data_IF_718215098122
#
_entry.id   IF_718215098122
#
_cell.length_a   1.000
_cell.length_b   1.000
_cell.length_c   1.000
_cell.angle_alpha   90.00
_cell.angle_beta   90.00
_cell.angle_gamma   90.00
#
_symmetry.space_group_name_H-M   'P 1'
#
loop_
_entity.id
_entity.type
_entity.pdbx_description
1 polymer ?
#
# COMPACT_ATOMS: atom_id res chain seq x y z
N UNK A 1 5.63 -12.73 30.68
CA UNK A 1 4.81 -11.55 29.88
C UNK A 1 6.22 -10.86 28.87
N UNK A 2 7.41 -10.98 29.03
CA UNK A 2 8.75 -11.01 28.14
C UNK A 2 8.71 -11.80 26.88
N UNK A 3 8.59 -12.89 27.65
CA UNK A 3 8.85 -14.12 26.87
C UNK A 3 7.81 -14.12 25.48
N UNK A 4 6.87 -14.42 25.76
CA UNK A 4 5.71 -14.25 24.67
C UNK A 4 5.80 -13.16 23.53
N UNK A 5 6.36 -12.23 24.43
CA UNK A 5 6.71 -11.42 22.91
C UNK A 5 8.03 -11.40 22.40
N UNK A 6 9.23 -11.80 23.22
CA UNK A 6 9.91 -12.44 21.93
C UNK A 6 9.46 -13.43 21.23
N UNK A 7 8.73 -14.69 21.38
CA UNK A 7 8.19 -15.29 20.21
C UNK A 7 7.50 -14.84 19.67
N UNK A 8 6.66 -14.36 20.52
CA UNK A 8 5.48 -13.29 19.00
C UNK A 8 6.62 -12.60 17.91
N UNK A 9 7.38 -11.87 18.52
CA UNK A 9 8.24 -11.23 17.30
C UNK A 9 9.22 -12.05 16.67
N UNK A 10 9.56 -13.30 17.32
CA UNK A 10 10.02 -14.36 16.52
C UNK A 10 9.28 -14.77 15.17
N UNK A 11 8.36 -14.94 15.53
CA UNK A 11 7.28 -16.03 14.55
C UNK A 11 6.83 -14.61 13.82
N UNK A 12 6.49 -13.57 14.22
CA UNK A 12 6.15 -12.23 12.64
C UNK A 12 7.35 -12.34 12.15
N UNK A 13 8.50 -11.78 12.67
CA UNK A 13 9.55 -11.63 11.82
C UNK A 13 10.19 -12.88 10.71
N UNK A 14 9.67 -14.30 11.35
CA UNK A 14 9.98 -15.42 10.81
C UNK A 14 8.81 -15.65 9.47
N UNK A 15 7.76 -15.17 9.29
CA UNK A 15 7.14 -14.70 8.23
C UNK A 15 6.82 -13.62 7.40
N UNK A 16 7.96 -12.64 7.97
CA UNK A 16 7.94 -10.96 7.13
C UNK A 16 8.91 -11.32 5.84
N UNK A 17 7.92 -11.72 4.69
CA UNK A 17 8.33 -11.49 3.20
C UNK A 17 9.34 -10.18 3.26
N UNK A 18 10.02 -10.34 2.56
CA UNK A 18 10.23 -8.63 2.16
C UNK A 18 9.26 -7.62 1.18
N UNK A 19 8.34 -8.38 1.01
CA UNK A 19 6.90 -7.43 0.60
C UNK A 19 5.95 -7.32 1.20
N UNK A 20 6.01 -8.14 2.52
CA UNK A 20 4.63 -7.93 3.07
C UNK A 20 5.07 -6.82 4.12
N UNK A 21 6.31 -5.74 4.75
CA UNK A 21 6.87 -4.70 5.27
C UNK A 21 5.90 -3.95 4.40
N UNK A 22 6.33 -3.08 3.28
CA UNK A 22 5.62 -2.43 2.35
C UNK A 22 4.19 -2.62 2.45
N UNK A 23 3.61 -3.50 2.55
CA UNK A 23 2.00 -3.25 2.23
C UNK A 23 1.91 -3.11 3.88
N UNK A 24 2.64 -3.68 5.12
CA UNK A 24 1.91 -3.51 6.38
C UNK A 24 2.51 -1.72 6.46
N UNK A 25 3.00 -1.17 5.97
CA UNK A 25 3.52 0.44 6.01
C UNK A 25 2.53 0.64 5.52
N UNK A 26 1.96 0.37 4.11
CA UNK A 26 0.86 0.75 2.96
C UNK A 26 -0.68 1.12 4.22
N UNK A 27 -0.54 0.19 4.83
CA UNK A 27 -1.81 -0.07 5.47
C UNK A 27 -1.88 0.61 6.93
N UNK A 28 -0.54 1.24 7.37
CA UNK A 28 -0.57 1.76 8.65
C UNK A 28 -0.61 3.26 8.34
N UNK A 29 -0.46 3.58 6.97
CA UNK A 29 -0.89 4.79 6.04
C UNK A 29 -2.48 5.15 6.09
N UNK A 30 -2.71 4.15 5.16
CA UNK A 30 -4.22 4.19 5.03
C UNK A 30 -5.03 4.32 6.47
N UNK A 31 -4.68 3.46 7.60
CA UNK A 31 -5.34 4.08 8.47
C UNK A 31 -4.99 4.99 9.32
N UNK A 32 -3.77 5.54 9.03
CA UNK A 32 -3.63 7.31 9.51
C UNK A 32 -4.28 8.09 8.98
N UNK A 33 -4.14 8.12 7.72
CA UNK A 33 -4.96 8.78 6.94
C UNK A 33 -6.65 8.55 7.15
N UNK A 34 -7.14 7.68 7.35
CA UNK A 34 -8.69 7.66 7.94
C UNK A 34 -8.92 8.04 9.24
N UNK A 35 -8.16 8.11 10.15
CA UNK A 35 -8.06 8.95 11.04
C UNK A 35 -8.11 10.42 11.70
N UNK A 36 -7.33 10.71 10.31
CA UNK A 36 -7.21 11.98 10.20
C UNK A 36 -8.51 12.69 9.65
N UNK A 37 -9.20 12.38 8.69
CA UNK A 37 -10.28 12.32 7.99
C UNK A 37 -11.37 12.23 9.20
N UNK A 38 -11.57 11.34 9.73
CA UNK A 38 -12.33 11.14 11.27
C UNK A 38 -12.11 12.59 11.84
N UNK A 39 -10.75 12.97 12.60
CA UNK A 39 -10.25 13.85 13.38
C UNK A 39 -10.97 14.98 12.47
N UNK A 40 -11.14 15.24 11.23
CA UNK A 40 -11.35 16.99 10.07
C UNK A 40 -13.39 16.84 10.53
N UNK A 41 -13.46 15.64 10.36
CA UNK A 41 -15.17 15.53 10.52
C UNK A 41 -15.44 15.82 12.00
N UNK A 42 -15.18 15.58 13.14
CA UNK A 42 -15.29 15.47 14.52
C UNK A 42 -15.01 16.68 14.76
N UNK A 43 -14.28 17.58 14.39
CA UNK A 43 -13.86 19.24 14.29
C UNK A 43 -15.09 20.37 13.92
N UNK A 44 -15.70 19.46 13.02
CA UNK A 44 -16.95 20.41 12.38
C UNK A 44 -18.06 20.41 14.26
N UNK A 45 -17.92 19.62 14.75
CA UNK A 45 -19.10 19.60 15.95
C UNK A 45 -18.46 20.28 17.54
N UNK A 46 -19.58 21.00 17.53
CA UNK A 46 -18.54 22.21 18.88
C UNK A 46 -18.44 21.56 20.25
N UNK A 47 -19.13 20.32 19.94
CA UNK A 47 -19.31 19.37 21.36
C UNK A 47 -17.94 18.85 21.34
N UNK A 48 -16.89 18.76 20.71
CA UNK A 48 -15.82 17.59 20.87
C UNK A 48 -14.49 18.57 20.99
N UNK A 49 -13.95 18.84 21.66
CA UNK A 49 -12.74 19.68 22.08
C UNK A 49 -11.63 18.29 22.19
N UNK A 50 -10.65 18.62 21.13
CA UNK A 50 -9.32 17.66 20.78
C UNK A 50 -8.18 18.45 21.68
N UNK A 51 -7.52 17.75 22.33
CA UNK A 51 -6.34 18.73 22.94
C UNK A 51 -5.34 19.25 22.20
N UNK A 52 -5.15 20.35 21.95
CA UNK A 52 -4.15 20.91 21.41
C UNK A 52 -2.25 20.16 20.92
N UNK A 53 -2.65 19.38 21.99
CA UNK A 53 -0.99 18.85 21.94
C UNK A 53 -0.76 17.56 20.98
N UNK A 54 -2.02 17.01 20.87
CA UNK A 54 -2.68 15.65 19.61
C UNK A 54 -2.63 16.25 18.51
N UNK A 55 -2.91 17.62 18.26
CA UNK A 55 -3.08 17.81 16.96
C UNK A 55 -1.74 18.57 16.88
N UNK A 56 -0.72 18.90 17.84
CA UNK A 56 0.39 19.62 17.17
C UNK A 56 1.30 18.01 16.42
N UNK A 57 1.05 17.12 17.16
CA UNK A 57 1.54 15.76 17.01
C UNK A 57 1.16 15.68 15.79
N UNK A 58 0.21 15.05 15.29
CA UNK A 58 -0.83 14.91 13.95
C UNK A 58 -0.06 15.71 12.94
N UNK A 59 -0.28 17.14 13.26
CA UNK A 59 0.39 18.02 12.38
C UNK A 59 1.94 17.73 12.28
N UNK A 60 2.50 17.36 12.98
CA UNK A 60 4.00 17.22 12.84
C UNK A 60 3.99 15.56 12.35
N UNK A 61 3.02 14.94 12.14
CA UNK A 61 3.27 13.44 10.84
C UNK A 61 2.85 13.97 9.99
N UNK A 62 1.57 14.52 9.69
CA UNK A 62 1.15 14.94 8.38
C UNK A 62 1.86 16.06 7.67
N UNK A 63 3.15 16.83 7.92
CA UNK A 63 3.59 17.29 7.87
C UNK A 63 5.39 16.53 6.98
N UNK A 64 5.78 15.58 7.80
CA UNK A 64 6.70 14.42 7.40
C UNK A 64 5.91 13.91 6.19
N UNK A 65 4.58 13.35 5.83
CA UNK A 65 4.12 12.69 4.99
C UNK A 65 4.17 14.05 3.80
N UNK A 66 3.93 15.09 3.57
CA UNK A 66 3.64 16.10 2.79
C UNK A 66 5.42 16.47 2.57
N UNK A 67 6.15 16.32 3.60
CA UNK A 67 7.82 16.28 3.03
C UNK A 67 8.39 15.63 2.19
N UNK A 68 7.78 14.32 2.59
CA UNK A 68 8.75 12.97 1.72
C UNK A 68 7.75 12.31 0.57
N UNK A 69 6.85 12.89 0.13
CA UNK A 69 5.87 12.57 -0.46
C UNK A 69 6.66 12.46 -2.01
N UNK A 70 7.01 13.32 -2.31
CA UNK A 70 8.11 13.81 -3.47
C UNK A 70 9.04 12.80 -3.61
N UNK A 71 9.48 12.54 -2.60
CA UNK A 71 10.60 11.35 -2.71
C UNK A 71 10.13 9.99 -2.61
N UNK A 72 9.10 9.57 -1.96
CA UNK A 72 8.06 8.38 -2.37
C UNK A 72 8.01 8.13 -3.35
N UNK A 73 7.20 9.07 -4.17
CA UNK A 73 7.15 9.31 -5.46
C UNK A 73 8.42 8.61 -6.69
N UNK A 74 9.24 9.25 -6.37
CA UNK A 74 11.09 9.46 -6.96
C UNK A 74 11.26 8.05 -6.81
N UNK A 75 11.64 7.48 -5.73
CA UNK A 75 11.98 6.29 -5.34
C UNK A 75 11.03 4.98 -5.80
N UNK A 76 9.29 5.38 -5.92
CA UNK A 76 8.98 4.32 -6.54
C UNK A 76 8.98 4.11 -8.44
N UNK A 77 8.97 5.50 -8.61
CA UNK A 77 9.43 5.37 -10.57
C UNK A 77 11.21 4.65 -10.66
N UNK A 78 11.81 5.36 -9.81
CA UNK A 78 13.42 4.38 -9.80
C UNK A 78 13.61 2.93 -9.62
N UNK A 79 12.17 2.63 -8.46
CA UNK A 79 12.71 1.13 -8.64
C UNK A 79 12.13 0.14 -9.69
N UNK A 80 10.70 0.71 -10.26
CA UNK A 80 10.05 0.06 -11.55
C UNK A 80 10.82 0.25 -12.64
N UNK A 81 11.91 1.55 -13.27
CA UNK A 81 12.38 1.29 -13.99
C UNK A 81 13.85 0.91 -13.84
N UNK A 82 14.75 0.61 -12.31
CA UNK A 82 15.43 -0.43 -12.32
C UNK A 82 15.05 -1.82 -12.46
N UNK A 83 13.86 -2.17 -11.93
CA UNK A 83 13.01 -3.60 -11.60
C UNK A 83 13.01 -4.05 -13.28
N UNK A 84 12.68 -3.19 -14.28
CA UNK A 84 12.48 -2.92 -15.56
C UNK A 84 13.88 -3.15 -16.58
N UNK A 85 14.52 -3.10 -16.08
CA UNK A 85 15.99 -3.29 -16.47
C UNK A 85 16.82 -4.94 -16.46
N UNK A 86 16.87 -4.98 -14.82
CA UNK A 86 17.09 -6.53 -14.45
C UNK A 86 16.03 -7.59 -15.27
N UNK A 87 14.93 -7.13 -15.29
CA UNK A 87 13.91 -7.79 -16.04
C UNK A 87 14.61 -9.01 -17.13
N UNK A 88 15.26 -8.06 -18.17
CA UNK A 88 16.56 -8.12 -19.05
C UNK A 88 17.31 -9.10 -18.98
N UNK A 89 17.85 -8.75 -17.52
CA UNK A 89 19.33 -9.54 -17.21
C UNK A 89 18.62 -11.36 -16.91
N UNK A 90 17.26 -11.49 -17.05
CA UNK A 90 16.86 -12.48 -16.98
C UNK A 90 16.90 -13.47 -18.69
N UNK A 91 17.17 -12.32 -19.78
CA UNK A 91 17.22 -12.97 -20.89
C UNK A 91 18.55 -13.73 -21.04
N UNK A 92 19.69 -13.20 -19.85
CA UNK A 92 21.28 -13.96 -20.03
C UNK A 92 21.35 -14.91 -19.38
N UNK A 93 21.24 -16.40 -20.11
CA UNK A 93 21.90 -17.95 -19.53
C UNK A 93 22.47 -18.23 -18.99
N UNK A 94 23.68 -17.34 -19.10
CA UNK A 94 24.64 -17.05 -17.52
C UNK A 94 24.03 -16.72 -16.16
N UNK A 95 23.17 -15.51 -16.24
CA UNK A 95 23.24 -15.01 -15.04
C UNK A 95 21.50 -15.71 -14.23
N UNK A 96 20.83 -16.13 -15.29
CA UNK A 96 19.62 -16.97 -14.53
C UNK A 96 20.34 -18.49 -14.16
N UNK A 97 21.45 -19.14 -14.26
CA UNK A 97 22.20 -20.11 -13.20
C UNK A 97 21.72 -19.86 -11.62
N UNK A 98 21.81 -18.19 -11.33
CA UNK A 98 21.93 -18.09 -10.09
C UNK A 98 20.64 -17.49 -9.46
N UNK A 99 20.08 -18.38 -8.28
CA UNK A 99 19.06 -18.68 -7.77
C UNK A 99 18.57 -17.16 -7.09
N UNK A 100 19.23 -16.56 -6.70
CA UNK A 100 19.34 -15.14 -5.98
C UNK A 100 18.94 -14.20 -7.26
N UNK A 101 19.39 -14.20 -8.37
CA UNK A 101 19.49 -12.96 -9.40
C UNK A 101 18.11 -13.37 -9.38
N UNK A 102 17.75 -14.61 -10.04
CA UNK A 102 16.55 -14.92 -10.99
C UNK A 102 15.51 -14.63 -10.02
N UNK A 103 15.79 -14.62 -9.11
CA UNK A 103 14.37 -14.61 -8.13
C UNK A 103 14.16 -12.93 -7.58
N UNK A 104 15.01 -12.52 -7.47
CA UNK A 104 14.91 -11.16 -6.73
C UNK A 104 15.25 -9.78 -7.87
N UNK A 105 15.54 -10.21 -9.60
CA UNK A 105 15.52 -9.34 -10.69
C UNK A 105 14.33 -8.51 -10.66
N UNK A 106 13.07 -9.31 -10.48
CA UNK A 106 11.85 -8.58 -10.28
C UNK A 106 11.12 -7.32 -9.28
N UNK A 107 12.48 -7.38 -8.11
CA UNK A 107 11.95 -7.40 -6.89
C UNK A 107 11.88 -5.24 -6.65
N UNK A 108 12.20 -4.92 -7.38
CA UNK A 108 12.38 -3.49 -7.50
C UNK A 108 11.28 -2.98 -8.20
N UNK A 109 9.99 -4.24 -9.20
CA UNK A 109 8.80 -4.08 -9.58
C UNK A 109 7.56 -3.79 -8.89
N UNK A 110 8.11 -4.62 -7.82
CA UNK A 110 6.62 -4.46 -7.02
C UNK A 110 7.23 -3.79 -5.66
N UNK A 111 8.36 -3.81 -5.09
CA UNK A 111 8.62 -2.39 -4.76
C UNK A 111 8.34 -1.05 -5.06
N UNK A 112 8.75 -0.73 -6.19
CA UNK A 112 7.88 0.40 -6.89
C UNK A 112 6.28 0.71 -6.59
N UNK A 113 5.77 -0.61 -7.62
CA UNK A 113 4.27 -0.74 -7.24
C UNK A 113 4.05 -0.12 -5.80
N UNK A 114 4.27 -0.85 -4.61
CA UNK A 114 3.75 -0.43 -3.64
C UNK A 114 4.36 1.06 -2.90
N UNK A 115 5.36 1.14 -3.22
CA UNK A 115 5.62 3.09 -3.14
C UNK A 115 4.39 3.93 -3.65
N UNK A 116 4.30 3.24 -5.15
CA UNK A 116 3.81 4.06 -5.65
C UNK A 116 2.10 4.08 -5.16
N UNK A 117 1.60 2.69 -4.65
CA UNK A 117 0.87 3.15 -4.13
C UNK A 117 0.10 3.60 -2.71
N UNK A 118 1.09 4.06 -1.91
CA UNK A 118 1.44 4.55 -0.50
C UNK A 118 1.21 6.27 -1.36
N UNK A 119 2.13 6.37 -2.35
CA UNK A 119 1.94 7.98 -2.67
C UNK A 119 0.57 8.70 -3.21
N UNK A 120 -0.24 7.39 -3.87
CA UNK A 120 -1.14 7.78 -4.15
C UNK A 120 -2.65 7.67 -3.77
N UNK A 121 -2.42 6.95 -2.71
CA UNK A 121 -2.89 6.65 -1.51
C UNK A 121 -3.21 8.46 -0.35
N UNK A 122 -1.94 8.94 0.02
CA UNK A 122 -1.77 10.17 0.40
C UNK A 122 -1.94 11.16 -0.77
N UNK A 123 -1.99 11.59 -2.24
CA UNK A 123 -2.37 12.17 -2.94
C UNK A 123 -4.04 12.21 -2.54
N UNK A 124 -4.83 11.09 -2.95
CA UNK A 124 -6.01 10.99 -2.79
C UNK A 124 -6.60 11.74 -1.45
N UNK A 125 -6.12 11.44 -0.58
CA UNK A 125 -6.59 12.08 1.06
C UNK A 125 -6.06 13.42 1.03
N UNK A 126 -5.32 13.99 0.07
CA UNK A 126 -4.42 15.07 0.09
C UNK A 126 -6.45 16.69 -0.62
N UNK A 127 -6.43 15.44 -1.85
CA UNK A 127 -7.81 16.20 -2.52
C UNK A 127 -8.95 16.11 -2.14
N UNK A 128 -9.28 14.72 -1.19
CA UNK A 128 -10.47 14.41 -0.69
C UNK A 128 -11.19 14.80 0.73
N UNK A 129 -9.76 15.28 1.61
CA UNK A 129 -9.61 15.23 2.83
C UNK A 129 -10.51 14.37 4.01
N UNK A 130 -11.50 14.98 4.26
CA UNK A 130 -12.55 14.45 5.12
C UNK A 130 -13.32 13.11 4.31
N UNK A 131 -13.82 13.20 3.16
CA UNK A 131 -13.82 12.58 2.06
C UNK A 131 -13.64 11.32 2.34
N UNK A 132 -12.19 11.15 2.51
CA UNK A 132 -11.15 10.05 1.92
C UNK A 132 -11.64 8.97 2.55
N UNK A 133 -12.52 8.48 4.02
CA UNK A 133 -13.25 7.48 4.02
C UNK A 133 -13.78 6.71 3.31
N UNK A 134 -14.70 7.38 2.24
CA UNK A 134 -15.52 7.20 1.09
C UNK A 134 -14.38 5.96 0.05
N UNK A 135 -13.25 6.58 -0.17
CA UNK A 135 -12.04 5.97 -0.81
C UNK A 135 -12.16 4.37 -0.37
N UNK A 136 -12.49 3.69 0.54
CA UNK A 136 -11.93 2.37 0.76
C UNK A 136 -13.45 2.15 0.50
N UNK A 137 -14.89 2.35 0.86
CA UNK A 137 -15.68 1.55 0.12
C UNK A 137 -15.75 1.58 -1.78
N UNK A 138 -15.26 2.79 -2.15
CA UNK A 138 -14.87 3.02 -3.71
C UNK A 138 -14.40 1.71 -4.32
N UNK A 139 -13.25 1.32 -3.29
CA UNK A 139 -12.01 0.61 -4.21
C UNK A 139 -13.01 -0.75 -3.88
N UNK A 140 -13.86 -1.32 -2.73
CA UNK A 140 -14.50 -2.01 -3.06
C UNK A 140 -15.47 -2.51 -3.59
N UNK A 141 -16.02 -1.15 -4.36
CA UNK A 141 -17.52 -1.03 -5.31
C UNK A 141 -16.36 -1.58 -6.63
N UNK A 142 -15.13 -0.78 -6.49
CA UNK A 142 -14.70 -1.38 -7.99
C UNK A 142 -14.56 -2.25 -7.59
N UNK A 143 -13.72 -3.20 -6.71
CA UNK A 143 -13.34 -4.51 -7.14
C UNK A 143 -14.62 -5.98 -7.68
N UNK A 144 -15.82 -5.35 -6.97
CA UNK A 144 -17.19 -6.47 -7.33
C UNK A 144 -17.55 -5.77 -8.55
N UNK A 145 -17.60 -4.61 -9.09
CA UNK A 145 -17.64 -3.97 -10.49
C UNK A 145 -16.23 -5.06 -11.92
N UNK A 146 -15.40 -5.09 -10.58
CA UNK A 146 -14.46 -5.84 -11.55
C UNK A 146 -14.19 -7.73 -11.86
N UNK A 147 -15.13 -8.14 -10.75
CA UNK A 147 -15.57 -9.22 -10.50
C UNK A 147 -16.32 -9.51 -11.80
N UNK A 148 -17.60 -8.88 -11.67
CA UNK A 148 -18.69 -9.18 -12.30
C UNK A 148 -18.40 -8.86 -13.53
N UNK A 149 -17.48 -7.82 -14.07
CA UNK A 149 -17.34 -7.89 -15.46
C UNK A 149 -16.56 -8.85 -16.17
N UNK A 150 -15.29 -9.31 -15.01
CA UNK A 150 -14.64 -10.57 -15.34
C UNK A 150 -15.10 -12.11 -15.63
N UNK A 151 -16.55 -12.17 -14.95
CA UNK A 151 -17.37 -13.21 -15.04
C UNK A 151 -18.27 -12.90 -16.28
N UNK A 152 -18.70 -11.85 -16.41
CA UNK A 152 -19.86 -11.76 -17.75
C UNK A 152 -18.85 -12.08 -18.79
N UNK A 153 -17.55 -11.78 -18.99
CA UNK A 153 -16.66 -11.83 -20.15
C UNK A 153 -16.55 -13.32 -20.24
N UNK A 154 -15.98 -14.04 -19.38
CA UNK A 154 -16.06 -15.74 -18.97
C UNK A 154 -16.98 -16.24 -19.49
N UNK A 155 -18.11 -15.91 -19.00
CA UNK A 155 -19.76 -16.44 -19.61
C UNK A 155 -19.64 -16.40 -21.18
N UNK A 156 -19.31 -14.83 -21.65
CA UNK A 156 -19.05 -14.66 -23.11
C UNK A 156 -18.51 -15.40 -24.21
N UNK A 157 -17.04 -16.03 -23.46
CA UNK A 157 -16.30 -16.92 -23.92
C UNK A 157 -16.69 -18.28 -23.64
N UNK A 158 -17.62 -18.65 -23.44
CA UNK A 158 -18.52 -20.09 -23.32
C UNK A 158 -17.84 -20.85 -22.22
N UNK A 159 -16.81 -20.19 -21.33
CA UNK A 159 -16.29 -21.13 -20.20
C UNK A 159 -17.22 -20.59 -18.80
N UNK A 160 -17.57 -22.32 -18.49
CA UNK A 160 -18.49 -22.72 -17.84
C UNK A 160 -17.73 -22.45 -16.46
N UNK A 161 -18.81 -22.01 -15.05
CA UNK A 161 -17.88 -21.54 -14.02
C UNK A 161 -17.90 -22.46 -12.71
N UNK A 162 -16.99 -23.04 -12.69
CA UNK A 162 -16.94 -24.67 -11.59
C UNK A 162 -16.74 -23.70 -10.32
N UNK A 163 -17.55 -23.70 -10.00
CA UNK A 163 -17.66 -23.30 -8.61
C UNK A 163 -16.36 -24.24 -7.83
N UNK A 164 -15.62 -23.32 -6.93
CA UNK A 164 -14.91 -23.61 -5.50
C UNK A 164 -15.00 -22.37 -4.71
#
# INVERSE_FOLDING_TARGET
MQEKAKDFIANTLGKLNEYTILQVLWIIEIYYLSANSISRLLMLSDDIIIPNNILEYNNHILKLFHLYNGTVLYMAIVFICCGLAFVLIKGIDILTRYELIYRYCTYGISLGIWLLLMYCSYYVYKILGPAFLLSTLFVYVLSEVFKLVRRNIRKALGFTDYEV
#
